data_IF_127856498116
#
_entry.id   IF_127856498116
#
_cell.length_a   1.000
_cell.length_b   1.000
_cell.length_c   1.000
_cell.angle_alpha   90.00
_cell.angle_beta   90.00
_cell.angle_gamma   90.00
#
_symmetry.space_group_name_H-M   'P 1'
#
loop_
_entity.id
_entity.type
_entity.pdbx_description
1 polymer ?
#
# COMPACT_ATOMS: atom_id res chain seq x y z
N UNK A 1 36.14 -41.79 2.95
CA UNK A 1 36.42 -40.35 2.62
C UNK A 1 34.97 -39.55 1.94
N UNK A 2 33.98 -39.78 3.06
CA UNK A 2 32.23 -39.22 3.27
C UNK A 2 32.34 -38.19 4.49
N UNK A 3 32.94 -38.28 5.22
CA UNK A 3 33.07 -37.54 7.10
C UNK A 3 33.44 -35.85 6.48
N UNK A 4 34.61 -35.47 5.22
CA UNK A 4 34.49 -33.98 5.32
C UNK A 4 33.43 -33.63 4.48
N UNK A 5 32.66 -33.99 3.61
CA UNK A 5 32.26 -33.39 2.63
C UNK A 5 30.54 -33.33 3.35
N UNK A 6 30.43 -33.64 4.58
CA UNK A 6 28.88 -33.17 5.31
C UNK A 6 29.56 -32.32 6.26
N UNK A 7 30.02 -32.23 6.65
CA UNK A 7 31.14 -31.19 7.39
C UNK A 7 30.69 -29.70 6.53
N UNK A 8 31.33 -30.06 4.99
CA UNK A 8 31.53 -28.30 4.56
C UNK A 8 30.57 -28.12 4.12
N UNK A 9 29.30 -28.57 3.90
CA UNK A 9 27.90 -28.24 3.28
C UNK A 9 27.18 -27.12 4.87
N UNK A 10 27.40 -28.24 5.84
CA UNK A 10 26.97 -27.29 7.33
C UNK A 10 28.02 -25.57 7.22
N UNK A 11 28.81 -25.72 7.41
CA UNK A 11 29.91 -24.44 7.17
C UNK A 11 29.62 -23.43 5.99
N UNK A 12 29.45 -23.92 4.52
CA UNK A 12 28.47 -22.69 3.70
C UNK A 12 27.30 -22.52 4.14
N UNK A 13 26.81 -23.15 4.29
CA UNK A 13 25.17 -22.82 5.25
C UNK A 13 25.30 -22.04 6.20
N UNK A 14 25.82 -22.16 6.98
CA UNK A 14 26.29 -21.31 8.51
C UNK A 14 26.65 -19.83 7.65
N UNK A 15 27.54 -19.85 6.59
CA UNK A 15 27.85 -18.65 6.18
C UNK A 15 26.60 -17.66 5.59
N UNK A 16 26.02 -18.45 4.97
CA UNK A 16 24.80 -17.88 4.03
C UNK A 16 23.65 -17.13 5.09
N UNK A 17 23.57 -18.31 6.50
CA UNK A 17 22.72 -17.81 7.41
C UNK A 17 23.22 -16.03 8.11
N UNK A 18 24.18 -15.75 8.62
CA UNK A 18 25.49 -14.75 8.98
C UNK A 18 25.15 -13.41 7.95
N UNK A 19 25.27 -13.77 6.53
CA UNK A 19 25.37 -12.95 5.58
C UNK A 19 23.86 -12.24 5.44
N UNK A 20 22.95 -13.56 5.40
CA UNK A 20 21.08 -12.79 5.36
C UNK A 20 20.78 -11.92 6.95
N UNK A 21 21.60 -12.56 7.89
CA UNK A 21 21.07 -11.46 8.81
C UNK A 21 21.65 -10.24 9.20
N UNK A 22 23.40 -10.17 8.24
CA UNK A 22 23.84 -8.56 8.17
C UNK A 22 22.74 -7.52 7.29
N UNK A 23 22.08 -8.01 6.57
CA UNK A 23 21.38 -7.53 5.42
C UNK A 23 20.32 -7.11 6.18
N UNK A 24 19.68 -8.04 6.69
CA UNK A 24 18.05 -7.54 7.46
C UNK A 24 18.59 -6.96 8.54
N UNK A 25 19.43 -6.38 9.60
CA UNK A 25 19.96 -5.57 10.40
C UNK A 25 20.51 -4.20 9.75
N UNK A 26 20.85 -4.22 8.81
CA UNK A 26 21.18 -3.10 7.56
C UNK A 26 19.95 -2.24 7.22
N UNK A 27 19.14 -3.13 7.13
CA UNK A 27 17.72 -2.56 6.34
C UNK A 27 16.59 -1.81 7.31
N UNK A 28 17.14 -2.60 8.52
CA UNK A 28 16.54 -1.67 9.73
C UNK A 28 17.03 -0.57 10.89
N UNK A 29 17.81 0.01 10.03
CA UNK A 29 18.90 1.30 10.63
C UNK A 29 17.95 2.19 9.86
N UNK A 30 16.59 2.51 10.34
CA UNK A 30 15.94 3.84 9.67
C UNK A 30 16.54 4.73 10.70
N UNK A 31 16.54 6.28 9.63
CA UNK A 31 16.81 7.30 10.21
C UNK A 31 15.95 8.16 10.97
N UNK A 32 16.77 8.08 12.55
CA UNK A 32 15.92 9.23 13.43
C UNK A 32 15.43 10.63 12.78
N UNK A 33 14.51 10.92 12.55
CA UNK A 33 13.60 11.73 12.32
C UNK A 33 13.19 13.04 13.58
N UNK A 34 13.99 14.28 12.96
CA UNK A 34 14.24 15.41 13.92
C UNK A 34 12.91 15.51 14.40
N UNK A 35 12.39 15.70 15.44
CA UNK A 35 11.07 16.60 15.84
C UNK A 35 10.92 18.14 15.81
N UNK A 36 10.34 18.50 14.40
CA UNK A 36 10.01 19.96 14.45
C UNK A 36 8.92 19.83 14.74
N UNK A 37 8.95 20.98 15.73
CA UNK A 37 7.80 21.90 17.07
C UNK A 37 6.71 22.43 15.70
N UNK A 38 5.72 22.07 15.97
CA UNK A 38 4.87 22.68 14.81
C UNK A 38 4.50 24.52 15.48
N UNK A 39 4.95 24.95 14.90
CA UNK A 39 4.64 26.73 15.16
C UNK A 39 3.30 27.16 14.50
N UNK A 40 2.20 27.07 14.98
CA UNK A 40 0.73 27.33 14.21
C UNK A 40 0.93 28.20 13.36
N UNK A 41 0.31 28.38 12.18
CA UNK A 41 0.97 29.72 11.26
C UNK A 41 -0.46 30.43 11.50
N UNK A 42 -0.24 31.71 11.66
CA UNK A 42 -0.72 32.90 11.63
C UNK A 42 -1.74 32.79 10.05
N UNK A 43 -3.00 32.93 10.09
CA UNK A 43 -3.38 33.05 9.09
C UNK A 43 -2.93 34.11 7.98
N UNK A 44 -2.15 34.11 6.76
CA UNK A 44 -1.45 34.87 6.37
C UNK A 44 -2.61 34.69 4.84
N UNK A 45 -3.13 35.66 5.20
CA UNK A 45 -4.41 36.20 3.94
C UNK A 45 -3.88 35.84 2.55
N UNK A 46 -3.74 34.77 2.02
CA UNK A 46 -3.37 34.72 0.59
C UNK A 46 -4.49 35.59 -0.59
N UNK A 47 -3.79 36.27 -1.61
CA UNK A 47 -4.91 36.83 -2.52
C UNK A 47 -5.86 35.58 -3.12
N UNK A 48 -7.11 35.50 -3.21
CA UNK A 48 -7.94 34.73 -4.02
C UNK A 48 -7.15 34.63 -5.64
N UNK A 49 -6.48 34.35 -5.51
CA UNK A 49 -6.29 33.32 -7.26
C UNK A 49 -7.96 32.51 -7.72
N UNK A 50 -8.94 33.74 -8.30
CA UNK A 50 -9.99 32.79 -8.46
C UNK A 50 -9.92 31.64 -9.71
N UNK A 51 -9.61 30.90 -9.38
CA UNK A 51 -9.13 30.11 -10.45
C UNK A 51 -10.61 29.23 -10.96
N UNK A 52 -11.12 30.54 -11.66
CA UNK A 52 -12.81 29.78 -12.35
C UNK A 52 -11.74 29.25 -13.48
N UNK A 53 -11.88 27.81 -13.20
CA UNK A 53 -12.06 26.70 -14.14
C UNK A 53 -11.75 25.59 -14.16
N UNK A 54 -12.22 24.30 -13.17
CA UNK A 54 -11.94 23.21 -13.21
C UNK A 54 -12.24 22.82 -14.33
N UNK A 55 -11.24 21.83 -15.50
CA UNK A 55 -11.35 21.63 -16.97
C UNK A 55 -12.45 20.55 -16.40
N UNK A 56 -14.04 20.46 -16.57
CA UNK A 56 -14.77 19.41 -16.77
C UNK A 56 -13.98 18.81 -17.80
N UNK A 57 -14.12 17.59 -17.81
CA UNK A 57 -13.38 16.90 -18.88
C UNK A 57 -14.20 16.97 -19.98
N UNK A 58 -13.46 18.02 -21.09
CA UNK A 58 -13.77 18.81 -22.46
C UNK A 58 -14.08 17.10 -23.20
N UNK A 59 -14.80 16.96 -23.22
CA UNK A 59 -15.00 15.32 -24.38
C UNK A 59 -13.95 15.92 -25.58
N UNK A 60 -12.98 16.21 -25.18
CA UNK A 60 -12.17 16.94 -26.64
C UNK A 60 -11.62 15.50 -27.41
N UNK A 61 -12.05 15.75 -28.23
CA UNK A 61 -11.90 15.21 -29.73
C UNK A 61 -10.65 14.80 -30.18
N UNK A 62 -9.52 15.67 -29.56
CA UNK A 62 -8.04 15.76 -29.82
C UNK A 62 -7.83 13.94 -29.06
N UNK A 63 -7.49 13.19 -30.61
CA UNK A 63 -7.10 12.14 -30.44
C UNK A 63 -5.85 11.94 -29.10
N UNK A 64 -4.71 12.44 -29.12
CA UNK A 64 -3.26 12.80 -28.27
C UNK A 64 -4.06 13.06 -26.29
N UNK A 65 -5.02 13.97 -26.12
CA UNK A 65 -5.67 14.36 -24.85
C UNK A 65 -6.29 13.11 -24.53
N UNK A 66 -7.01 11.86 -25.94
CA UNK A 66 -7.75 10.97 -25.33
C UNK A 66 -6.86 10.01 -24.54
N UNK A 67 -5.98 9.88 -25.52
CA UNK A 67 -4.93 8.33 -25.42
C UNK A 67 -3.88 8.98 -24.16
N UNK A 68 -3.56 9.81 -23.29
CA UNK A 68 -3.41 10.45 -22.24
C UNK A 68 -4.04 10.34 -21.11
N UNK A 69 -5.52 10.31 -21.55
CA UNK A 69 -6.53 9.99 -19.96
C UNK A 69 -6.57 8.58 -19.68
N UNK A 70 -6.85 7.68 -21.08
CA UNK A 70 -6.77 6.25 -20.99
C UNK A 70 -5.68 5.85 -20.61
N UNK A 71 -4.39 6.54 -20.44
CA UNK A 71 -3.24 5.75 -19.88
C UNK A 71 -3.41 5.70 -18.95
N UNK A 72 -3.65 7.03 -18.12
CA UNK A 72 -3.82 7.52 -16.97
C UNK A 72 -4.81 6.63 -16.49
N UNK A 73 -6.48 6.67 -16.41
CA UNK A 73 -6.80 5.95 -16.39
C UNK A 73 -6.17 4.51 -16.12
N UNK A 74 -5.78 3.54 -16.99
CA UNK A 74 -4.96 2.27 -17.05
C UNK A 74 -4.18 2.21 -15.98
N UNK A 75 -3.31 2.76 -15.53
CA UNK A 75 -2.13 3.47 -14.36
C UNK A 75 -2.98 3.01 -13.46
N UNK A 76 -3.89 4.13 -13.20
CA UNK A 76 -4.34 4.51 -11.93
C UNK A 76 -5.05 2.98 -11.47
N UNK A 77 -5.66 2.13 -12.25
CA UNK A 77 -6.53 0.91 -11.91
C UNK A 77 -5.39 -0.32 -11.63
N UNK A 78 -4.30 -0.17 -12.36
CA UNK A 78 -3.15 -0.89 -11.97
C UNK A 78 -2.63 -1.04 -10.49
N UNK A 79 -2.61 0.50 -9.64
CA UNK A 79 -2.12 0.37 -8.59
C UNK A 79 -3.36 0.80 -7.59
N UNK A 80 -4.71 0.74 -8.17
CA UNK A 80 -6.07 0.57 -7.34
C UNK A 80 -6.97 -0.13 -7.74
N UNK A 81 -6.56 -1.20 -8.14
CA UNK A 81 -7.65 -2.49 -8.52
C UNK A 81 -8.89 -2.52 -7.99
N UNK A 82 -9.44 -1.97 -6.73
CA UNK A 82 -10.57 -2.26 -5.81
C UNK A 82 -11.01 -0.84 -5.79
N UNK A 83 -10.28 0.20 -6.61
CA UNK A 83 -11.33 1.40 -6.78
C UNK A 83 -12.57 1.43 -6.77
N UNK A 84 -13.18 0.80 -8.06
CA UNK A 84 -14.65 1.16 -8.06
C UNK A 84 -15.09 0.41 -6.49
N UNK A 85 -14.86 0.15 -5.86
CA UNK A 85 -15.44 -0.80 -4.54
C UNK A 85 -15.09 -0.55 -2.97
N UNK A 86 -14.17 0.61 -3.39
CA UNK A 86 -13.72 0.92 -1.96
C UNK A 86 -14.03 2.85 -1.96
N UNK A 87 -14.29 3.36 -0.86
CA UNK A 87 -14.14 2.45 0.69
C UNK A 87 -15.46 1.41 0.47
N UNK A 88 -15.29 0.34 1.78
CA UNK A 88 -16.35 -0.81 1.89
C UNK A 88 -16.56 -1.10 2.98
N UNK A 89 -18.06 -1.49 3.61
CA UNK A 89 -18.19 -1.44 5.22
C UNK A 89 -18.88 -2.48 5.53
N UNK A 90 -18.60 -3.13 6.46
CA UNK A 90 -20.34 -4.27 7.10
C UNK A 90 -20.37 -3.80 8.60
N UNK A 91 -20.97 -5.03 9.46
CA UNK A 91 -21.01 -5.15 10.37
C UNK A 91 -20.05 -5.39 11.63
N UNK A 92 -18.85 -6.09 10.59
CA UNK A 92 -17.39 -6.15 11.24
C UNK A 92 -16.31 -5.98 10.96
N UNK A 93 -16.21 -5.39 10.07
CA UNK A 93 -14.92 -4.38 9.10
C UNK A 93 -15.44 -3.82 8.51
N UNK A 94 -14.31 -2.56 8.22
CA UNK A 94 -14.65 -1.45 6.96
C UNK A 94 -12.95 -1.82 6.43
N UNK A 95 -12.88 -1.56 4.41
CA UNK A 95 -11.57 -1.67 3.96
C UNK A 95 -11.47 -0.20 3.60
N UNK A 96 -10.46 -0.09 3.05
CA UNK A 96 -10.15 1.31 2.06
C UNK A 96 -8.86 1.85 1.67
N UNK A 97 -8.25 1.91 0.73
CA UNK A 97 -7.05 2.65 0.13
C UNK A 97 -6.37 3.80 1.12
N UNK A 98 -5.16 3.08 1.71
CA UNK A 98 -3.82 4.47 2.24
C UNK A 98 -3.18 4.50 1.31
N UNK A 99 -2.99 3.95 -0.04
CA UNK A 99 -2.00 4.11 -1.20
C UNK A 99 -1.94 3.16 -2.25
N UNK A 100 -1.54 3.10 -3.28
CA UNK A 100 -1.14 1.76 -4.36
C UNK A 100 -0.95 0.77 -3.93
N UNK A 101 -1.77 -0.23 -4.23
CA UNK A 101 -1.38 -1.64 -2.89
C UNK A 101 -1.45 -1.47 -1.77
N UNK A 102 -2.06 -0.82 -1.48
CA UNK A 102 -2.20 -0.45 0.15
C UNK A 102 -3.39 -0.10 0.73
N UNK A 103 -4.13 -1.42 1.39
CA UNK A 103 -5.15 -1.48 2.06
C UNK A 103 -5.25 -1.57 3.87
N UNK A 104 -5.96 -0.33 4.22
CA UNK A 104 -5.93 -0.44 5.73
C UNK A 104 -7.87 -1.39 5.73
N UNK A 105 -7.63 -2.52 6.80
CA UNK A 105 -8.79 -2.50 7.49
C UNK A 105 -9.02 -2.62 8.77
N UNK A 106 -10.07 -1.86 8.87
CA UNK A 106 -10.29 -1.19 9.90
C UNK A 106 -11.32 -2.76 10.84
N UNK A 107 -10.77 -3.58 11.74
CA UNK A 107 -11.46 -4.28 12.34
C UNK A 107 -12.81 -3.91 13.53
N UNK A 108 -14.01 -4.31 14.08
CA UNK A 108 -14.68 -4.08 14.77
C UNK A 108 -14.60 -5.49 16.04
N UNK A 109 -14.10 -6.75 15.85
CA UNK A 109 -13.60 -7.64 15.93
C UNK A 109 -12.51 -8.15 15.16
N UNK A 110 -11.32 -8.38 15.84
CA UNK A 110 -10.27 -9.03 15.67
C UNK A 110 -10.16 -10.67 15.74
N UNK A 111 -10.66 -11.72 14.67
CA UNK A 111 -10.83 -12.73 14.51
C UNK A 111 -10.47 -13.22 13.41
N UNK A 112 -9.25 -14.51 12.96
CA UNK A 112 -9.15 -15.15 11.86
C UNK A 112 -10.38 -15.50 10.95
N UNK A 113 -11.51 -15.68 11.11
CA UNK A 113 -12.65 -15.71 10.15
C UNK A 113 -13.13 -14.29 10.03
N UNK A 114 -12.98 -13.16 10.00
CA UNK A 114 -13.01 -12.18 10.10
C UNK A 114 -12.09 -11.64 8.81
N UNK A 115 -10.64 -12.18 9.31
CA UNK A 115 -9.87 -11.56 8.21
C UNK A 115 -10.01 -12.18 7.13
N UNK A 116 -9.97 -13.40 7.38
CA UNK A 116 -10.44 -14.48 5.70
C UNK A 116 -12.02 -14.03 5.44
N UNK A 117 -12.90 -13.93 5.86
CA UNK A 117 -13.39 -12.70 5.25
C UNK A 117 -13.24 -11.62 3.93
N UNK A 118 -12.20 -10.89 4.82
CA UNK A 118 -12.17 -9.83 4.07
C UNK A 118 -11.23 -10.27 2.65
N UNK A 119 -10.40 -11.28 3.23
CA UNK A 119 -9.41 -11.65 1.76
C UNK A 119 -10.14 -12.29 0.92
N UNK A 120 -11.58 -13.06 1.00
CA UNK A 120 -12.54 -13.15 -0.04
C UNK A 120 -13.17 -12.68 -0.43
N UNK A 121 -13.22 -11.68 0.26
CA UNK A 121 -14.14 -10.29 -0.44
C UNK A 121 -13.06 -9.91 -1.62
N UNK A 122 -11.84 -9.29 -1.14
CA UNK A 122 -10.87 -8.97 -2.12
C UNK A 122 -10.93 -9.93 -3.35
N UNK A 123 -11.00 -11.27 -3.18
CA UNK A 123 -10.97 -12.11 -4.43
C UNK A 123 -12.07 -12.29 -4.85
N UNK A 124 -13.16 -11.86 -4.25
CA UNK A 124 -14.38 -11.86 -5.10
C UNK A 124 -15.28 -10.88 -5.88
N UNK A 125 -13.09 -9.98 -5.86
CA UNK A 125 -13.49 -8.88 -6.68
C UNK A 125 -12.47 -9.28 -8.15
N UNK A 126 -12.17 -10.30 -8.54
CA UNK A 126 -11.11 -10.26 -9.12
C UNK A 126 -9.85 -9.86 -8.73
N UNK A 127 -9.50 -10.00 -7.61
CA UNK A 127 -7.92 -9.05 -7.22
C UNK A 127 -7.36 -9.98 -6.31
N UNK A 128 -6.37 -10.43 -6.55
CA UNK A 128 -5.40 -11.31 -5.60
C UNK A 128 -5.13 -10.81 -4.43
N UNK A 129 -5.37 -10.96 -3.04
CA UNK A 129 -5.18 -10.23 -1.84
C UNK A 129 -3.14 -10.31 -1.38
N UNK A 130 -2.47 -11.12 -2.27
CA UNK A 130 -1.00 -11.06 -1.72
C UNK A 130 -0.44 -10.08 -2.63
N UNK A 131 -1.27 -9.53 -3.44
CA UNK A 131 -0.82 -8.32 -4.18
C UNK A 131 -1.37 -6.80 -3.77
N UNK A 132 -1.29 -7.44 -2.26
CA UNK A 132 -1.73 -6.08 -1.60
C UNK A 132 -1.03 -5.93 -0.53
N UNK A 133 -0.63 -4.78 0.42
CA UNK A 133 -0.09 -4.70 1.08
C UNK A 133 -1.35 -4.08 2.78
N UNK A 134 -1.62 -5.59 3.63
CA UNK A 134 -2.51 -4.93 4.06
C UNK A 134 -2.27 -4.56 5.55
N UNK A 135 -3.20 -3.59 6.34
CA UNK A 135 -2.44 -2.92 7.39
C UNK A 135 -3.95 -2.94 8.36
N UNK A 136 -3.89 -4.53 9.33
CA UNK A 136 -4.79 -4.72 9.88
C UNK A 136 -4.88 -3.72 11.44
N UNK A 137 -6.10 -2.87 11.33
CA UNK A 137 -6.28 -1.85 12.45
C UNK A 137 -7.43 -2.73 13.36
N UNK A 138 -7.08 -3.09 14.51
CA UNK A 138 -7.95 -3.81 15.82
C UNK A 138 -8.56 -3.35 16.11
N UNK A 139 -10.02 -3.34 17.01
CA UNK A 139 -10.93 -2.80 17.74
C UNK A 139 -10.15 -2.21 18.93
N UNK A 140 -10.72 -0.91 18.81
CA UNK A 140 -10.46 0.17 20.01
C UNK A 140 -11.38 -0.36 21.58
#
# INVERSE_FOLDING_TARGET
>A
MNLFRKNLKLIIFLGFICILFGIIKFLFSSKKTNEIIPVLPTPTISPVINVTETPLPIATTDPEVKEFYKKLEQDTYKGFPLFDYLPYETDNWKITYIKSLQLEVTLKKDTPAIRQEVLDWIKSKGVDPVTHTIEWIPPK
#
